data_IF_646078594221
#
_entry.id   IF_646078594221
#
_cell.length_a   1.000
_cell.length_b   1.000
_cell.length_c   1.000
_cell.angle_alpha   90.00
_cell.angle_beta   90.00
_cell.angle_gamma   90.00
#
_symmetry.space_group_name_H-M   'P 1'
#
loop_
_entity.id
_entity.type
_entity.pdbx_description
1 polymer ?
#
# COMPACT_ATOMS: atom_id res chain seq x y z
N UNK A 1 6.39 -18.13 -6.43
CA UNK A 1 5.29 -18.79 -5.91
C UNK A 1 5.19 -19.93 -6.74
N UNK A 2 5.32 -21.47 -5.69
CA UNK A 2 4.86 -22.31 -6.93
C UNK A 2 3.38 -22.55 -6.75
N UNK A 3 2.93 -22.54 -7.80
CA UNK A 3 1.04 -23.46 -8.28
C UNK A 3 1.05 -24.33 -7.50
N UNK A 4 -0.32 -24.60 -6.73
CA UNK A 4 -0.63 -25.61 -6.26
C UNK A 4 -1.31 -27.08 -7.02
N UNK A 5 -0.36 -27.94 -6.85
CA UNK A 5 -0.92 -29.34 -7.56
C UNK A 5 -1.41 -30.10 -6.86
N UNK A 6 -2.02 -30.38 -5.71
CA UNK A 6 -2.64 -31.07 -4.85
C UNK A 6 -4.11 -30.55 -3.97
N UNK A 7 -4.93 -31.86 -4.85
CA UNK A 7 -6.61 -31.46 -4.29
C UNK A 7 -7.20 -30.88 -2.96
N UNK A 8 -8.06 -30.46 -2.52
CA UNK A 8 -8.86 -30.13 -1.38
C UNK A 8 -8.49 -29.21 -0.71
N UNK A 9 -7.74 -28.15 -1.83
CA UNK A 9 -8.29 -26.74 -0.84
C UNK A 9 -9.32 -26.24 -1.46
N UNK A 10 -10.49 -25.83 0.29
CA UNK A 10 -11.29 -25.01 0.05
C UNK A 10 -11.13 -23.85 0.91
N UNK A 11 -12.01 -22.81 0.65
CA UNK A 11 -12.14 -21.39 1.23
C UNK A 11 -13.52 -22.29 2.34
N UNK A 12 -13.37 -22.01 3.32
CA UNK A 12 -14.44 -22.30 4.51
C UNK A 12 -14.44 -21.07 5.80
N UNK A 13 -16.26 -20.69 5.92
CA UNK A 13 -16.48 -20.15 6.69
C UNK A 13 -15.61 -20.18 8.44
N UNK A 14 -14.85 -19.04 8.68
CA UNK A 14 -14.41 -19.13 10.27
C UNK A 14 -15.65 -19.92 11.07
N UNK A 15 -15.06 -20.81 12.23
CA UNK A 15 -16.01 -21.08 12.71
C UNK A 15 -17.01 -21.77 12.97
N UNK A 16 -17.57 -21.85 11.60
CA UNK A 16 -18.39 -23.07 11.37
C UNK A 16 -17.98 -24.27 10.24
N UNK A 17 -16.59 -23.88 9.98
CA UNK A 17 -15.84 -24.83 8.52
C UNK A 17 -16.58 -25.33 7.73
N UNK A 18 -18.06 -24.83 7.63
CA UNK A 18 -18.66 -24.84 6.20
C UNK A 18 -18.03 -24.67 4.82
N UNK A 19 -18.12 -25.20 3.75
CA UNK A 19 -17.42 -25.03 2.63
C UNK A 19 -17.88 -23.98 2.08
N UNK A 20 -17.27 -22.51 1.70
CA UNK A 20 -18.03 -21.63 1.19
C UNK A 20 -17.89 -21.51 -0.47
N UNK A 21 -16.61 -22.04 -0.30
CA UNK A 21 -15.55 -22.34 -2.05
C UNK A 21 -15.19 -23.11 -2.02
N UNK A 22 -14.79 -23.92 -3.63
CA UNK A 22 -14.24 -24.59 -3.76
C UNK A 22 -13.01 -24.25 -5.00
N UNK A 23 -12.01 -23.87 -5.01
CA UNK A 23 -11.46 -23.43 -6.02
C UNK A 23 -11.21 -24.73 -7.26
N UNK A 24 -10.57 -24.14 -8.13
CA UNK A 24 -10.18 -25.55 -9.31
C UNK A 24 -9.44 -26.05 -9.02
N UNK A 25 -9.07 -27.23 -9.17
CA UNK A 25 -8.25 -28.87 -9.15
C UNK A 25 -7.02 -29.14 -10.29
N UNK A 26 -6.31 -29.34 -9.78
CA UNK A 26 -5.24 -29.94 -10.86
C UNK A 26 -4.51 -28.71 -11.39
N UNK A 27 -3.11 -29.40 -11.33
CA UNK A 27 -2.24 -27.89 -11.89
C UNK A 27 -2.38 -27.53 -13.05
N UNK A 28 -2.40 -28.30 -14.24
CA UNK A 28 -2.69 -28.14 -15.35
C UNK A 28 -4.11 -27.02 -15.57
N UNK A 29 -5.49 -27.54 -15.47
CA UNK A 29 -6.68 -26.66 -15.26
C UNK A 29 -5.96 -24.95 -14.38
N UNK A 30 -5.39 -25.41 -13.83
CA UNK A 30 -4.87 -24.03 -12.96
C UNK A 30 -4.10 -23.35 -13.74
N UNK A 31 -2.78 -23.70 -14.28
CA UNK A 31 -2.15 -22.72 -14.88
C UNK A 31 -3.08 -22.66 -16.57
N UNK A 32 -3.91 -23.53 -16.77
CA UNK A 32 -4.70 -23.26 -18.00
C UNK A 32 -5.63 -21.79 -17.94
N UNK A 33 -6.15 -21.94 -16.74
CA UNK A 33 -7.05 -20.38 -16.40
C UNK A 33 -6.38 -19.13 -15.90
N UNK A 34 -4.91 -19.58 -15.47
CA UNK A 34 -3.99 -18.53 -15.65
C UNK A 34 -3.61 -17.85 -17.00
N UNK A 35 -3.81 -18.68 -17.72
CA UNK A 35 -3.21 -17.95 -19.44
C UNK A 35 -3.99 -17.62 -19.64
N UNK A 36 -5.56 -17.84 -19.32
CA UNK A 36 -6.43 -17.03 -20.00
C UNK A 36 -6.51 -16.08 -18.98
N UNK A 37 -6.42 -15.77 -17.41
CA UNK A 37 -6.45 -14.36 -16.70
C UNK A 37 -5.29 -13.92 -17.88
N UNK A 38 -4.23 -14.17 -18.03
CA UNK A 38 -3.17 -13.08 -18.38
C UNK A 38 -3.38 -13.05 -19.67
N UNK A 39 -3.88 -13.81 -20.85
CA UNK A 39 -4.04 -13.16 -22.02
C UNK A 39 -5.86 -11.77 -21.68
N UNK A 40 -6.79 -12.23 -20.76
CA UNK A 40 -7.67 -11.08 -20.52
C UNK A 40 -6.89 -9.94 -20.30
N UNK A 41 -5.93 -10.00 -19.12
CA UNK A 41 -5.63 -8.65 -18.53
C UNK A 41 -4.71 -7.63 -19.56
N UNK A 42 -4.24 -8.29 -20.81
CA UNK A 42 -3.17 -7.89 -21.76
C UNK A 42 -4.08 -7.60 -22.57
N UNK A 43 -5.46 -7.83 -22.85
CA UNK A 43 -6.64 -7.77 -23.91
C UNK A 43 -6.50 -6.52 -24.63
N UNK A 44 -6.35 -5.82 -25.48
CA UNK A 44 -6.17 -4.46 -26.42
C UNK A 44 -8.31 -4.76 -26.96
N UNK A 45 -9.25 -4.56 -26.43
CA UNK A 45 -10.54 -4.69 -26.88
C UNK A 45 -11.63 -3.47 -25.86
N UNK A 46 -10.38 -2.39 -25.44
CA UNK A 46 -11.38 -1.14 -24.92
C UNK A 46 -12.38 -1.14 -23.79
N UNK A 47 -12.06 -2.13 -23.39
CA UNK A 47 -12.52 -2.08 -21.71
C UNK A 47 -11.44 -1.43 -20.65
N UNK A 48 -12.38 -0.41 -20.27
CA UNK A 48 -11.59 0.47 -19.61
C UNK A 48 -10.74 -0.35 -17.84
N UNK A 49 -9.47 0.11 -17.85
CA UNK A 49 -8.60 -0.70 -16.64
C UNK A 49 -8.94 -0.77 -16.08
N UNK A 50 -9.96 0.11 -14.86
CA UNK A 50 -10.44 -0.33 -13.58
C UNK A 50 -11.24 -1.35 -13.49
N UNK A 51 -12.03 -1.46 -14.92
CA UNK A 51 -13.31 -2.40 -14.81
C UNK A 51 -12.42 -4.01 -15.05
N UNK A 52 -11.42 -3.63 -16.04
CA UNK A 52 -10.63 -4.92 -16.24
C UNK A 52 -9.77 -5.15 -14.86
N UNK A 53 -9.16 -4.70 -14.21
CA UNK A 53 -8.31 -4.66 -13.14
C UNK A 53 -9.66 -5.40 -11.72
N UNK A 54 -10.85 -4.97 -11.63
CA UNK A 54 -11.80 -5.52 -10.65
C UNK A 54 -12.19 -7.00 -11.38
N UNK A 55 -12.29 -6.80 -12.40
CA UNK A 55 -12.67 -8.26 -12.99
C UNK A 55 -11.84 -9.46 -13.04
N UNK A 56 -10.48 -8.74 -13.30
CA UNK A 56 -8.78 -9.61 -13.38
C UNK A 56 -8.59 -9.75 -11.76
N UNK A 57 -8.88 -9.47 -10.91
CA UNK A 57 -8.63 -9.48 -9.19
C UNK A 57 -9.80 -10.33 -8.79
N UNK A 58 -11.04 -10.75 -9.19
CA UNK A 58 -12.08 -11.31 -8.55
C UNK A 58 -11.56 -12.86 -9.62
N UNK A 59 -10.99 -13.19 -10.24
CA UNK A 59 -10.56 -14.08 -11.18
C UNK A 59 -9.27 -14.82 -10.60
N UNK A 60 -8.78 -14.02 -10.09
CA UNK A 60 -7.09 -14.25 -9.73
C UNK A 60 -7.42 -15.02 -8.03
N UNK A 61 -8.64 -14.36 -7.10
CA UNK A 61 -8.75 -15.24 -6.47
C UNK A 61 -9.23 -16.50 -6.32
N UNK A 62 -10.51 -16.71 -7.42
CA UNK A 62 -11.60 -17.68 -7.53
C UNK A 62 -10.49 -18.84 -8.27
N UNK A 63 -9.28 -18.58 -9.00
CA UNK A 63 -8.72 -19.25 -9.38
C UNK A 63 -7.65 -19.95 -8.03
N UNK A 64 -7.43 -19.07 -7.06
CA UNK A 64 -6.68 -19.50 -6.19
C UNK A 64 -5.59 -20.04 -6.23
N UNK A 65 -3.97 -19.43 -7.03
CA UNK A 65 -3.26 -20.43 -7.74
C UNK A 65 -2.31 -20.80 -6.88
N UNK A 66 -1.77 -20.59 -5.49
CA UNK A 66 -0.70 -20.84 -4.99
C UNK A 66 -1.85 -21.48 -3.34
N UNK A 67 -0.88 -22.18 -2.54
CA UNK A 67 -1.33 -22.64 -1.31
C UNK A 67 -1.03 -21.78 -0.41
N UNK A 68 -0.45 -20.96 -0.31
CA UNK A 68 -0.61 -19.70 0.26
C UNK A 68 -0.40 -18.01 -0.40
N UNK A 69 -0.83 -17.11 0.52
CA UNK A 69 -0.74 -15.82 -0.24
C UNK A 69 -1.46 -15.48 -1.63
N UNK A 70 -2.51 -15.81 -1.73
CA UNK A 70 -3.18 -15.56 -3.16
C UNK A 70 -3.79 -13.99 -2.64
N UNK A 71 -4.45 -13.74 -1.50
CA UNK A 71 -4.86 -12.54 -1.52
C UNK A 71 -3.74 -11.39 -1.64
N UNK A 72 -2.63 -11.76 -0.99
CA UNK A 72 -1.75 -10.66 -0.90
C UNK A 72 -1.13 -10.41 -2.70
N UNK A 73 -1.26 -11.30 -2.85
CA UNK A 73 -0.66 -11.60 -4.43
C UNK A 73 -1.79 -10.70 -5.52
N UNK A 74 -3.05 -11.26 -5.44
CA UNK A 74 -3.87 -10.50 -6.23
C UNK A 74 -3.88 -9.00 -5.67
N UNK A 75 -3.93 -8.42 -4.33
CA UNK A 75 -3.85 -7.00 -4.42
C UNK A 75 -2.32 -6.09 -4.49
N UNK A 76 -1.54 -6.85 -4.75
CA UNK A 76 0.07 -6.42 -5.27
C UNK A 76 -0.18 -6.75 -7.06
N UNK A 77 -1.11 -7.60 -7.48
CA UNK A 77 -1.55 -7.41 -8.76
C UNK A 77 -2.43 -6.44 -9.51
N UNK A 78 -3.26 -5.76 -8.52
CA UNK A 78 -4.27 -4.95 -8.89
C UNK A 78 -3.46 -3.56 -9.28
N UNK A 79 -2.36 -3.10 -8.01
CA UNK A 79 -1.86 -1.85 -7.95
C UNK A 79 -0.48 -2.01 -9.52
N UNK A 80 0.06 -3.20 -9.78
CA UNK A 80 0.34 -3.23 -11.26
C UNK A 80 -0.48 -3.40 -12.18
N UNK A 81 -1.38 -3.68 -12.18
CA UNK A 81 -2.44 -3.34 -13.48
C UNK A 81 -2.70 -1.99 -13.70
N UNK A 82 -2.77 -1.53 -12.54
CA UNK A 82 -2.71 0.35 -12.62
C UNK A 82 -1.76 0.89 -13.01
N UNK A 83 -0.68 0.82 -13.00
CA UNK A 83 0.47 1.07 -13.00
C UNK A 83 0.74 0.86 -14.91
N UNK A 84 0.75 -0.57 -15.18
CA UNK A 84 0.93 -0.39 -16.47
C UNK A 84 -0.24 -0.17 -17.67
N UNK A 85 -1.47 -0.11 -17.21
CA UNK A 85 -2.48 1.05 -17.48
C UNK A 85 -2.16 2.45 -17.84
N UNK A 86 -1.35 3.01 -16.84
CA UNK A 86 -0.72 4.32 -17.08
C UNK A 86 -1.36 4.85 -16.03
N UNK A 87 -2.46 4.61 -15.19
CA UNK A 87 -3.33 5.39 -14.56
C UNK A 87 -2.39 5.84 -12.85
N UNK A 88 -1.26 4.59 -12.78
CA UNK A 88 -0.56 5.04 -11.90
C UNK A 88 0.65 5.20 -12.36
N UNK A 89 1.57 6.41 -11.81
CA UNK A 89 3.38 6.04 -11.68
C UNK A 89 3.94 5.51 -10.75
N UNK A 90 3.37 5.48 -9.66
CA UNK A 90 3.74 4.87 -8.08
C UNK A 90 2.94 4.19 -7.67
N UNK A 91 3.39 3.03 -7.02
CA UNK A 91 2.32 2.43 -6.12
C UNK A 91 1.85 2.76 -5.08
N UNK A 92 1.67 3.94 -5.01
CA UNK A 92 0.94 4.96 -3.47
C UNK A 92 -0.57 4.49 -3.28
N UNK A 93 -1.58 4.13 -4.03
CA UNK A 93 -2.89 3.65 -3.98
C UNK A 93 -3.08 2.51 -2.71
N UNK A 94 -3.84 2.96 -1.87
CA UNK A 94 -3.84 2.21 -0.84
C UNK A 94 -5.32 1.33 -0.38
N UNK A 95 -5.68 0.71 -1.98
CA UNK A 95 -6.84 -0.31 -2.05
C UNK A 95 -7.03 -1.43 -0.68
N UNK A 96 -6.14 -1.73 -0.43
CA UNK A 96 -6.00 -2.62 0.64
C UNK A 96 -6.84 -2.27 1.81
N UNK A 97 -6.41 -0.78 2.06
CA UNK A 97 -7.11 -0.45 3.19
C UNK A 97 -8.80 -0.78 3.21
N UNK A 98 -9.19 -0.06 2.20
CA UNK A 98 -10.74 0.02 2.03
C UNK A 98 -11.39 -1.67 2.08
N UNK A 99 -10.49 -2.10 1.61
CA UNK A 99 -10.88 -4.06 1.41
C UNK A 99 -10.69 -4.38 2.72
N UNK A 100 -9.73 -4.16 3.82
CA UNK A 100 -9.43 -5.30 4.75
C UNK A 100 -10.57 -4.42 5.90
N UNK A 101 -11.09 -2.75 6.17
CA UNK A 101 -12.06 -2.08 6.38
C UNK A 101 -13.46 -2.63 6.24
N UNK A 102 -13.75 -3.15 4.86
CA UNK A 102 -14.92 -3.72 4.78
C UNK A 102 -14.97 -5.14 4.35
N UNK A 103 -13.96 -5.65 4.93
CA UNK A 103 -14.08 -7.49 4.33
C UNK A 103 -14.69 -8.35 4.76
N UNK A 104 -16.15 -7.93 4.91
CA UNK A 104 -17.51 -9.24 5.33
C UNK A 104 -18.05 -8.45 3.15
N UNK A 105 -18.20 -7.12 3.63
CA UNK A 105 -18.61 -6.87 1.75
C UNK A 105 -17.79 -7.50 0.82
N UNK A 106 -16.39 -7.30 1.29
CA UNK A 106 -15.33 -7.57 0.19
C UNK A 106 -16.00 -9.66 -0.35
N UNK A 107 -15.72 -10.44 0.64
CA UNK A 107 -16.36 -11.31 0.65
C UNK A 107 -17.44 -12.10 0.42
N UNK A 108 -18.44 -11.32 0.46
CA UNK A 108 -19.53 -11.38 0.12
C UNK A 108 -19.82 -11.41 -1.42
N UNK A 109 -19.83 -10.23 -1.98
CA UNK A 109 -19.05 -9.56 -3.27
C UNK A 109 -18.47 -10.82 -4.10
N UNK A 110 -17.52 -11.24 -3.81
CA UNK A 110 -16.93 -11.85 -4.16
C UNK A 110 -17.62 -13.47 -4.61
N UNK A 111 -18.51 -13.89 -3.63
CA UNK A 111 -19.25 -14.88 -4.07
C UNK A 111 -20.33 -14.74 -4.77
N UNK A 112 -20.86 -13.76 -4.20
CA UNK A 112 -22.08 -13.47 -5.52
C UNK A 112 -21.60 -13.18 -6.52
N UNK A 113 -20.53 -12.81 -7.29
CA UNK A 113 -19.71 -13.10 -8.62
C UNK A 113 -19.81 -14.40 -8.83
N UNK A 114 -19.29 -15.21 -8.04
CA UNK A 114 -19.44 -17.13 -8.18
C UNK A 114 -20.78 -17.44 -8.53
N UNK A 115 -21.60 -17.17 -7.10
CA UNK A 115 -22.69 -17.84 -7.25
C UNK A 115 -24.25 -17.23 -8.23
N UNK A 116 -23.86 -15.61 -8.38
CA UNK A 116 -25.08 -15.18 -8.99
C UNK A 116 -25.05 -14.56 -10.08
N UNK A 117 -23.48 -14.26 -10.28
CA UNK A 117 -23.10 -13.38 -11.75
C UNK A 117 -23.25 -11.76 -11.59
N UNK A 118 -23.30 -12.18 -9.88
CA UNK A 118 -23.42 -10.40 -9.47
C UNK A 118 -22.02 -9.65 -9.93
N UNK A 119 -22.15 -9.33 -10.59
CA UNK A 119 -20.45 -8.50 -11.58
C UNK A 119 -20.57 -7.15 -11.14
N UNK A 120 -22.13 -6.43 -11.52
CA UNK A 120 -22.06 -5.01 -11.25
C UNK A 120 -21.82 -4.65 -9.67
N UNK A 121 -22.10 -5.17 -8.94
CA UNK A 121 -21.91 -4.88 -7.52
C UNK A 121 -20.57 -4.82 -7.07
N UNK A 122 -19.97 -6.27 -7.98
CA UNK A 122 -18.68 -6.88 -7.90
C UNK A 122 -17.79 -5.23 -8.10
N UNK A 123 -17.61 -4.89 -9.39
CA UNK A 123 -16.94 -3.90 -10.04
C UNK A 123 -17.53 -2.75 -9.50
N UNK A 124 -18.65 -2.11 -8.94
CA UNK A 124 -19.17 -0.77 -8.11
C UNK A 124 -17.89 -0.73 -7.30
N UNK A 125 -17.92 -2.14 -6.15
CA UNK A 125 -17.50 -1.77 -5.07
C UNK A 125 -16.29 -1.57 -5.04
N UNK A 126 -15.61 -2.15 -6.05
CA UNK A 126 -14.00 -1.78 -6.39
C UNK A 126 -13.77 -0.67 -6.79
N UNK A 127 -14.32 0.08 -7.74
CA UNK A 127 -14.63 1.32 -7.97
C UNK A 127 -14.81 1.99 -6.89
N UNK A 128 -15.42 2.25 -5.96
CA UNK A 128 -15.94 3.36 -4.95
C UNK A 128 -14.28 2.99 -3.79
N UNK A 129 -13.88 1.49 -3.85
CA UNK A 129 -12.87 1.44 -3.00
C UNK A 129 -11.80 2.10 -3.98
N UNK A 130 -11.57 2.39 -5.31
CA UNK A 130 -10.27 3.34 -5.40
C UNK A 130 -10.47 4.48 -5.65
N UNK A 131 -11.89 5.06 -5.33
CA UNK A 131 -12.36 6.71 -5.61
C UNK A 131 -12.21 7.20 -3.88
N UNK A 132 -12.25 6.16 -2.98
CA UNK A 132 -12.28 6.62 -1.68
C UNK A 132 -10.86 6.16 -1.01
N UNK A 133 -10.14 5.69 -1.66
CA UNK A 133 -8.62 5.46 -1.67
C UNK A 133 -7.74 6.59 -2.19
N UNK A 134 -7.90 6.94 -3.30
CA UNK A 134 -7.40 8.08 -4.10
C UNK A 134 -7.69 9.19 -3.56
N UNK A 135 -8.98 9.59 -3.22
CA UNK A 135 -8.91 10.52 -2.46
C UNK A 135 -8.25 10.78 -0.86
N UNK A 136 -8.60 9.51 -0.48
CA UNK A 136 -7.24 9.23 1.02
C UNK A 136 -5.93 9.70 0.73
N UNK A 137 -5.25 9.20 -0.11
CA UNK A 137 -3.93 8.87 -0.30
C UNK A 137 -3.64 10.54 -0.56
N UNK A 138 -4.48 11.58 -1.45
CA UNK A 138 -4.22 12.82 -2.12
C UNK A 138 -4.19 14.13 -0.53
N UNK A 139 -5.44 13.71 0.29
CA UNK A 139 -5.09 14.39 1.36
C UNK A 139 -3.73 13.92 2.19
N UNK A 140 -3.94 12.97 2.50
CA UNK A 140 -2.03 12.45 3.15
C UNK A 140 -0.88 13.31 2.56
N UNK A 141 -0.92 13.15 0.83
CA UNK A 141 0.26 13.62 0.48
C UNK A 141 -0.02 15.01 0.87
N UNK A 142 -0.76 15.94 0.60
CA UNK A 142 -1.04 17.19 0.94
C UNK A 142 -0.93 17.26 2.56
N UNK A 143 -0.97 17.06 3.45
CA UNK A 143 -0.36 16.86 4.91
C UNK A 143 0.78 16.66 5.45
N UNK A 144 1.45 15.46 4.61
CA UNK A 144 2.62 15.32 4.78
C UNK A 144 3.54 16.61 3.91
N UNK A 145 2.83 17.48 2.84
CA UNK A 145 3.64 18.54 2.27
C UNK A 145 3.55 19.83 2.98
N UNK A 146 2.42 20.12 4.11
CA UNK A 146 2.48 21.36 4.85
C UNK A 146 3.45 20.66 6.08
N UNK A 147 3.27 19.34 6.62
CA UNK A 147 4.09 18.98 7.63
C UNK A 147 5.22 19.53 7.19
N UNK A 148 6.03 19.04 5.98
CA UNK A 148 7.39 19.20 5.39
C UNK A 148 7.99 20.87 5.62
N UNK A 149 6.67 21.83 4.99
CA UNK A 149 7.07 23.05 5.08
C UNK A 149 7.30 23.59 6.51
N UNK A 150 6.28 23.25 7.29
CA UNK A 150 5.92 24.47 8.62
C UNK A 150 7.38 23.58 9.21
N UNK A 151 7.95 21.78 9.44
CA UNK A 151 8.90 21.49 10.13
C UNK A 151 10.53 22.33 9.30
N UNK A 152 10.81 22.26 7.76
CA UNK A 152 11.64 23.22 7.52
C UNK A 152 11.36 24.51 7.75
N UNK A 153 10.94 24.87 7.91
CA UNK A 153 10.55 26.71 8.84
C UNK A 153 11.20 26.79 10.15
N UNK A 154 10.77 25.89 11.29
CA UNK A 154 11.30 25.47 12.66
C UNK A 154 12.92 25.05 12.26
N UNK A 155 13.23 24.18 11.53
CA UNK A 155 14.62 23.40 11.80
C UNK A 155 15.48 24.67 11.24
N UNK A 156 15.11 25.53 10.32
CA UNK A 156 15.77 26.25 10.07
C UNK A 156 16.36 27.82 10.91
N UNK A 157 15.53 27.87 12.26
CA UNK A 157 16.17 28.89 13.14
C UNK A 157 16.80 27.50 14.36
N UNK A 158 16.87 26.39 14.19
CA UNK A 158 17.21 25.34 15.01
C UNK A 158 18.96 25.54 14.71
N UNK A 159 18.85 24.81 13.23
CA UNK A 159 20.06 24.43 12.43
C UNK A 159 20.71 25.24 11.34
N UNK A 160 22.18 25.45 10.75
CA UNK A 160 22.25 25.81 9.60
C UNK A 160 22.18 24.70 8.80
N UNK A 161 22.25 23.43 8.88
CA UNK A 161 22.41 22.45 8.71
C UNK A 161 20.81 22.58 7.57
N UNK A 162 19.85 22.76 8.21
CA UNK A 162 18.32 22.85 7.68
C UNK A 162 18.40 23.76 6.01
N UNK A 163 19.58 24.20 6.03
CA UNK A 163 19.47 24.47 4.41
C UNK A 163 19.93 23.76 3.25
N UNK A 164 20.64 22.24 4.26
CA UNK A 164 20.77 21.53 2.93
C UNK A 164 19.56 20.69 2.63
N UNK A 165 19.12 20.88 1.30
CA UNK A 165 18.19 20.52 0.70
C UNK A 165 17.99 18.53 0.89
N UNK A 166 19.18 17.84 0.86
CA UNK A 166 19.26 16.65 1.57
C UNK A 166 18.77 16.43 2.61
N UNK A 167 19.31 17.07 3.50
CA UNK A 167 19.23 16.75 4.88
C UNK A 167 17.40 16.91 4.87
N UNK A 168 17.07 18.08 4.48
CA UNK A 168 15.64 17.88 4.55
C UNK A 168 14.81 16.66 4.09
N UNK A 169 15.33 16.16 2.83
CA UNK A 169 14.94 15.36 2.13
C UNK A 169 14.82 13.78 3.37
N UNK A 170 16.00 13.54 3.68
CA UNK A 170 16.43 12.74 4.78
C UNK A 170 15.46 12.17 5.71
N UNK A 171 14.90 13.56 6.19
CA UNK A 171 13.86 13.61 7.63
C UNK A 171 12.65 13.34 6.97
N UNK A 172 12.13 13.41 5.79
CA UNK A 172 11.06 13.20 5.23
C UNK A 172 10.88 12.07 4.60
N UNK A 173 12.18 11.52 4.02
CA UNK A 173 12.09 9.69 3.46
C UNK A 173 12.38 8.51 4.51
N UNK A 174 13.02 9.14 5.62
CA UNK A 174 13.38 8.22 6.72
C UNK A 174 12.72 8.43 7.84
N UNK A 175 11.83 8.37 8.79
CA UNK A 175 11.23 9.10 10.14
C UNK A 175 11.65 8.36 11.14
N UNK A 176 12.68 7.30 10.93
CA UNK A 176 13.74 7.25 11.52
C UNK A 176 15.38 7.40 11.25
N UNK A 177 16.06 8.19 11.35
CA UNK A 177 17.22 8.57 10.45
C UNK A 177 18.63 8.13 11.49
N UNK A 178 19.41 7.76 11.31
CA UNK A 178 20.77 7.22 11.62
C UNK A 178 21.77 8.15 11.12
N UNK A 179 22.43 9.04 11.78
CA UNK A 179 23.99 10.10 11.70
C UNK A 179 24.54 9.59 10.55
N UNK A 180 24.71 8.09 10.36
CA UNK A 180 25.65 7.57 9.36
C UNK A 180 24.96 7.99 7.84
N UNK A 181 23.29 7.63 7.80
CA UNK A 181 22.57 8.50 6.72
C UNK A 181 22.97 9.73 6.16
N UNK A 182 22.60 10.51 7.43
CA UNK A 182 22.79 12.13 7.11
C UNK A 182 24.47 12.23 6.77
N UNK A 183 25.54 11.67 6.80
CA UNK A 183 27.02 11.43 6.59
C UNK A 183 27.01 11.20 5.15
N UNK A 184 26.47 10.20 4.91
CA UNK A 184 26.35 9.60 3.62
C UNK A 184 25.66 10.40 2.80
N UNK A 185 24.88 11.00 2.68
CA UNK A 185 23.61 11.52 1.80
C UNK A 185 23.80 13.55 1.81
N UNK A 186 24.47 14.03 2.72
CA UNK A 186 24.63 15.30 2.76
C UNK A 186 25.98 15.57 2.74
N UNK A 187 26.77 14.36 2.36
CA UNK A 187 28.54 14.31 2.29
C UNK A 187 29.18 15.17 3.33
N UNK A 188 29.00 15.21 4.45
CA UNK A 188 29.05 15.89 6.00
C UNK A 188 30.20 14.60 6.78
N UNK A 189 30.80 15.74 7.04
CA UNK A 189 31.47 15.08 8.56
C UNK A 189 30.62 15.00 9.69
N UNK A 190 31.39 13.38 10.30
CA UNK A 190 30.37 12.92 11.22
C UNK A 190 29.81 13.85 12.72
N UNK A 191 30.73 14.68 12.96
CA UNK A 191 30.60 16.16 13.84
C UNK A 191 29.38 16.56 13.21
N UNK A 192 29.64 17.23 12.08
CA UNK A 192 28.53 18.37 11.66
C UNK A 192 27.22 17.44 11.58
N UNK A 193 27.20 16.21 11.09
CA UNK A 193 25.96 15.45 10.91
C UNK A 193 25.06 15.05 12.71
N UNK A 194 25.95 15.15 13.57
CA UNK A 194 25.91 14.82 14.89
C UNK A 194 25.18 16.28 15.60
N UNK A 195 26.29 17.64 15.43
CA UNK A 195 25.65 18.88 15.61
C UNK A 195 24.38 19.03 15.04
N UNK A 196 24.03 18.82 13.90
CA UNK A 196 22.60 19.56 12.71
C UNK A 196 21.22 18.92 13.53
N UNK A 197 21.37 16.89 13.85
CA UNK A 197 20.34 16.21 14.15
C UNK A 197 20.19 16.53 16.00
N UNK A 198 21.33 17.06 16.71
CA UNK A 198 21.04 17.40 18.07
C UNK A 198 20.82 18.37 18.54
N UNK A 199 20.75 19.56 17.46
CA UNK A 199 20.03 21.15 17.32
C UNK A 199 18.66 20.79 16.80
N UNK A 200 18.27 19.56 16.53
CA UNK A 200 16.58 19.58 15.91
C UNK A 200 16.43 19.06 17.02
N UNK A 201 16.96 18.20 17.91
CA UNK A 201 16.42 17.22 19.16
C UNK A 201 16.06 18.54 20.35
N UNK A 202 17.47 19.21 20.46
CA UNK A 202 17.39 20.22 21.23
C UNK A 202 15.87 21.66 21.06
N UNK A 203 15.62 21.91 19.88
CA UNK A 203 14.84 22.41 19.42
C UNK A 203 13.10 21.36 19.60
N UNK A 204 13.08 20.34 20.00
CA UNK A 204 11.78 19.22 19.96
C UNK A 204 11.18 19.40 19.01
N UNK A 205 12.01 19.18 17.64
CA UNK A 205 11.80 18.38 16.39
C UNK A 205 11.76 17.36 16.20
N UNK A 206 13.04 17.05 16.83
CA UNK A 206 13.33 15.10 16.70
C UNK A 206 13.13 14.86 18.58
N UNK A 207 13.08 13.48 18.40
CA UNK A 207 13.49 12.50 19.26
C UNK A 207 14.47 11.53 19.31
N UNK A 208 15.27 11.35 20.50
CA UNK A 208 16.07 10.18 19.95
C UNK A 208 15.69 9.24 20.85
N UNK A 209 16.36 7.97 20.67
CA UNK A 209 15.96 6.61 21.01
C UNK A 209 17.52 6.16 20.67
N UNK A 210 17.80 5.12 22.14
CA UNK A 210 19.07 4.17 21.89
C UNK A 210 18.62 2.78 21.74
N UNK A 211 19.51 2.65 20.57
CA UNK A 211 19.15 0.99 19.98
C UNK A 211 20.37 0.21 19.92
N UNK A 212 20.99 -0.29 20.56
CA UNK A 212 22.30 -0.99 20.55
C UNK A 212 23.26 -0.14 21.25
N UNK A 213 24.07 0.15 20.01
CA UNK A 213 25.26 0.95 19.58
C UNK A 213 25.30 2.23 18.84
N UNK A 214 23.67 2.28 18.73
CA UNK A 214 23.54 3.27 17.64
C UNK A 214 22.94 4.32 18.61
N UNK A 215 22.42 5.19 18.17
CA UNK A 215 21.13 6.33 18.19
C UNK A 215 20.66 6.53 16.98
N UNK A 216 19.44 6.53 17.44
CA UNK A 216 18.46 7.02 16.00
C UNK A 216 17.97 8.22 16.62
N UNK A 217 17.42 9.26 15.49
CA UNK A 217 16.37 10.37 15.34
C UNK A 217 15.39 9.96 14.69
N UNK A 218 13.84 10.76 15.53
CA UNK A 218 12.55 9.93 14.89
C UNK A 218 12.12 11.43 14.94
N UNK A 219 11.87 11.55 13.64
CA UNK A 219 10.56 12.38 13.03
C UNK A 219 9.21 12.62 13.42
N UNK A 220 8.91 12.67 14.98
CA UNK A 220 8.05 11.49 15.39
C UNK A 220 6.54 12.64 14.52
N UNK A 221 6.48 14.16 14.43
CA UNK A 221 5.55 14.30 13.66
C UNK A 221 5.10 13.98 12.76
N UNK A 222 6.06 13.95 11.61
CA UNK A 222 5.94 12.77 10.68
C UNK A 222 5.30 11.29 10.63
N UNK A 223 6.65 10.43 11.47
CA UNK A 223 6.11 9.35 11.98
C UNK A 223 4.15 9.35 12.20
N UNK A 224 3.60 9.89 13.44
CA UNK A 224 2.64 10.18 13.54
C UNK A 224 1.32 10.41 12.43
N UNK A 225 1.81 11.44 11.44
CA UNK A 225 1.17 11.40 10.66
C UNK A 225 1.12 10.43 9.41
N UNK A 226 2.20 9.33 9.14
CA UNK A 226 2.31 8.37 8.62
C UNK A 226 1.03 7.44 9.20
N UNK A 227 1.95 6.86 10.77
CA UNK A 227 0.69 5.96 11.16
C UNK A 227 -0.30 6.07 11.49
N UNK A 228 -1.34 7.54 11.61
CA UNK A 228 -2.89 7.80 12.05
C UNK A 228 -3.65 7.38 10.75
N UNK A 229 -4.26 6.67 11.34
CA UNK A 229 -5.29 6.15 10.78
C UNK A 229 -6.56 7.04 10.77
N UNK A 230 -6.38 7.65 9.79
CA UNK A 230 -8.21 8.69 9.49
C UNK A 230 -9.39 7.95 8.79
N UNK A 231 -10.48 8.16 9.29
CA UNK A 231 -11.57 7.37 8.58
C UNK A 231 -11.42 7.97 6.95
N UNK A 232 -11.58 7.18 6.28
CA UNK A 232 -12.45 7.40 4.88
C UNK A 232 -13.64 8.26 4.85
N UNK A 233 -13.62 9.41 4.20
CA UNK A 233 -14.52 10.27 3.77
C UNK A 233 -15.87 9.03 3.29
N UNK A 234 -17.01 9.96 3.70
CA UNK A 234 -18.46 8.89 3.20
C UNK A 234 -18.44 9.27 1.90
N UNK A 235 -18.95 8.48 0.86
CA UNK A 235 -19.63 9.06 -0.35
C UNK A 235 -20.98 9.91 -0.29
N UNK A 236 -20.56 11.27 -0.38
CA UNK A 236 -21.47 12.11 -0.77
C UNK A 236 -21.44 13.50 0.25
N UNK A 237 -20.15 13.91 0.85
CA UNK A 237 -19.83 14.72 1.43
C UNK A 237 -18.52 15.94 0.50
#
# INVERSE_FOLDING_TARGET
MKVRALPGTRIVRPGTGEVIYSPPEGRDVINEKLSVWERFIHADDGLDPLVRMAAAHYQFEAIHPFTDGNGRTGRILNVLMLMDAGLLRLPVLYLSRYIIDSKNDYYRLLLAVTAESAWEEWVLYVLAGIEVTSRYTLRKIAAIRALQESFNQRARAATRGAADAEFQSVLFEQPYCRIATVVRRCDVSRPTATTWLNALVDAGLLETMKIGRDRLFINREFLLLLVRQEPFDQPGS
#
